data_IF_135974237542
#
_entry.id   IF_135974237542
#
_cell.length_a   1.000
_cell.length_b   1.000
_cell.length_c   1.000
_cell.angle_alpha   90.00
_cell.angle_beta   90.00
_cell.angle_gamma   90.00
#
_symmetry.space_group_name_H-M   'P 1'
#
loop_
_entity.id
_entity.type
_entity.pdbx_description
1 polymer ?
#
# COMPACT_ATOMS: atom_id res chain seq x y z
N UNK A 1 28.67 -48.13 7.36
CA UNK A 1 27.94 -47.01 8.27
C UNK A 1 27.59 -45.66 8.03
N UNK A 2 28.43 -45.05 6.86
CA UNK A 2 27.87 -43.44 6.64
C UNK A 2 26.61 -43.90 5.34
N UNK A 3 26.48 -44.36 5.04
CA UNK A 3 25.15 -44.27 4.37
C UNK A 3 23.89 -44.17 5.01
N UNK A 4 23.98 -45.29 6.17
CA UNK A 4 22.60 -45.28 7.18
C UNK A 4 22.60 -43.95 7.65
N UNK A 5 23.45 -43.63 8.05
CA UNK A 5 24.06 -42.24 9.25
C UNK A 5 23.41 -40.97 8.20
N UNK A 6 23.32 -41.29 6.52
CA UNK A 6 22.72 -39.58 5.77
C UNK A 6 22.01 -40.37 5.64
N UNK A 7 20.88 -41.11 5.53
CA UNK A 7 19.34 -41.54 5.53
C UNK A 7 18.88 -41.13 6.16
N UNK A 8 19.25 -41.37 7.61
CA UNK A 8 18.82 -41.02 8.93
C UNK A 8 18.83 -39.14 9.05
N UNK A 9 19.74 -38.78 8.61
CA UNK A 9 19.60 -37.11 8.56
C UNK A 9 18.37 -36.50 7.40
N UNK A 10 18.39 -37.18 6.14
CA UNK A 10 17.47 -37.20 5.41
C UNK A 10 16.03 -37.14 5.73
N UNK A 11 16.17 -38.27 6.68
CA UNK A 11 14.58 -38.79 7.39
C UNK A 11 14.50 -37.30 8.51
N UNK A 12 15.28 -37.06 9.27
CA UNK A 12 15.13 -35.52 10.33
C UNK A 12 14.88 -34.50 9.32
N UNK A 13 15.39 -34.14 8.26
CA UNK A 13 15.16 -32.91 7.38
C UNK A 13 13.29 -33.25 7.07
N UNK A 14 12.98 -34.44 6.44
CA UNK A 14 11.89 -34.68 6.08
C UNK A 14 10.77 -34.51 6.78
N UNK A 15 11.10 -35.04 7.85
CA UNK A 15 10.32 -34.92 9.12
C UNK A 15 10.46 -33.18 9.83
N UNK A 16 10.78 -32.48 9.86
CA UNK A 16 10.83 -31.06 10.50
C UNK A 16 10.04 -30.45 9.06
N UNK A 17 10.52 -30.67 7.35
CA UNK A 17 9.62 -29.79 6.42
C UNK A 17 8.23 -30.34 6.43
N UNK A 18 8.16 -31.84 6.94
CA UNK A 18 6.75 -31.55 7.34
C UNK A 18 5.87 -30.89 8.47
N UNK A 19 6.52 -31.34 9.31
CA UNK A 19 6.11 -30.50 10.56
C UNK A 19 5.74 -28.48 10.63
N UNK A 20 6.91 -28.08 9.49
CA UNK A 20 6.69 -26.85 8.77
C UNK A 20 5.60 -26.33 8.03
N UNK A 21 5.32 -27.36 7.19
CA UNK A 21 4.17 -27.37 6.43
C UNK A 21 2.79 -27.35 7.09
N UNK A 22 2.84 -28.16 8.09
CA UNK A 22 1.40 -28.34 8.80
C UNK A 22 1.39 -26.82 9.47
N UNK A 23 2.24 -26.38 10.12
CA UNK A 23 2.20 -25.22 10.62
C UNK A 23 1.95 -24.50 9.68
N UNK A 24 2.45 -24.16 8.11
CA UNK A 24 2.01 -22.97 7.09
C UNK A 24 0.95 -23.26 6.81
N UNK A 25 0.80 -24.31 6.37
CA UNK A 25 -0.99 -24.58 6.40
C UNK A 25 -1.93 -24.80 7.58
N UNK A 26 -1.70 -24.52 8.56
CA UNK A 26 -2.86 -24.35 10.02
C UNK A 26 -3.02 -22.78 9.91
N UNK A 27 -1.68 -22.14 8.99
CA UNK A 27 -1.66 -20.58 9.36
C UNK A 27 -2.66 -19.98 8.25
N UNK A 28 -2.15 -20.54 7.06
CA UNK A 28 -2.72 -20.03 5.91
C UNK A 28 -4.64 -20.30 6.36
N UNK A 29 -4.91 -21.52 6.64
CA UNK A 29 -6.42 -22.11 7.15
C UNK A 29 -6.52 -20.76 7.88
N UNK A 30 -5.99 -20.71 9.56
CA UNK A 30 -6.34 -19.36 10.24
C UNK A 30 -6.93 -18.03 9.62
N UNK A 31 -5.37 -17.51 8.90
CA UNK A 31 -5.66 -16.15 7.99
C UNK A 31 -7.10 -16.33 6.83
N UNK A 32 -7.31 -16.96 6.26
CA UNK A 32 -8.11 -17.53 5.11
C UNK A 32 -10.13 -17.47 6.11
N UNK A 33 -9.72 -18.23 7.41
CA UNK A 33 -11.31 -17.91 8.03
C UNK A 33 -10.92 -16.59 8.85
N UNK A 34 -9.86 -16.22 9.05
CA UNK A 34 -10.44 -14.71 9.99
C UNK A 34 -9.69 -13.71 9.54
N UNK A 35 -10.52 -13.25 8.32
CA UNK A 35 -10.37 -11.71 6.99
C UNK A 35 -10.69 -10.79 8.07
N UNK A 36 -9.94 -10.40 8.78
CA UNK A 36 -10.02 -9.41 9.71
C UNK A 36 -10.24 -7.85 8.74
N UNK A 37 -9.63 -8.16 7.75
CA UNK A 37 -9.95 -6.91 6.97
C UNK A 37 -10.91 -6.71 5.91
N UNK A 38 -11.57 -7.55 5.64
CA UNK A 38 -13.23 -7.86 5.29
C UNK A 38 -14.25 -6.92 5.34
N UNK A 39 -13.98 -6.58 6.64
CA UNK A 39 -14.94 -5.65 7.49
C UNK A 39 -14.70 -4.60 7.58
N UNK A 40 -13.67 -4.26 6.91
CA UNK A 40 -13.39 -2.66 7.09
C UNK A 40 -12.81 -1.44 6.52
N UNK A 41 -13.44 -2.39 4.80
CA UNK A 41 -13.63 -1.28 3.83
C UNK A 41 -14.68 -0.32 3.89
N UNK A 42 -14.44 0.37 4.74
CA UNK A 42 -15.09 1.71 5.02
C UNK A 42 -15.26 1.95 3.31
N UNK A 43 -16.76 2.92 3.10
CA UNK A 43 -16.80 3.40 1.56
C UNK A 43 -16.18 4.28 1.86
N UNK A 44 -15.12 3.81 0.10
CA UNK A 44 -14.36 4.72 -0.71
C UNK A 44 -15.25 6.22 -1.47
N UNK A 45 -16.49 6.48 -0.79
CA UNK A 45 -17.18 7.49 -1.43
C UNK A 45 -17.43 6.91 -2.87
N UNK A 46 -17.32 8.18 -3.85
CA UNK A 46 -17.09 8.40 -4.88
C UNK A 46 -15.69 8.01 -6.11
N UNK A 47 -14.56 7.49 -4.90
CA UNK A 47 -13.56 6.84 -5.43
C UNK A 47 -13.53 5.62 -6.17
N UNK A 48 -12.83 5.19 -7.35
CA UNK A 48 -12.93 3.94 -7.65
C UNK A 48 -11.64 3.72 -7.51
N UNK A 49 -11.38 2.11 -7.31
CA UNK A 49 -10.11 1.35 -7.00
C UNK A 49 -9.82 1.39 -8.85
N UNK A 50 -8.79 1.89 -9.37
CA UNK A 50 -8.23 1.72 -10.58
C UNK A 50 -7.08 0.91 -10.93
N UNK A 51 -6.15 0.66 -9.67
CA UNK A 51 -5.50 -0.41 -9.31
C UNK A 51 -4.96 -0.73 -8.00
N UNK A 52 -4.49 -2.51 -7.46
CA UNK A 52 -4.83 -2.48 -6.23
C UNK A 52 -4.10 -4.01 -7.09
N UNK A 53 -3.08 -4.33 -6.93
CA UNK A 53 -2.12 -5.79 -7.18
C UNK A 53 -1.59 -6.37 -6.15
N UNK A 54 -1.73 -7.96 -5.87
CA UNK A 54 -1.29 -8.22 -5.10
C UNK A 54 0.08 -8.36 -5.14
N UNK A 55 1.17 -8.38 -5.82
CA UNK A 55 2.40 -8.35 -6.13
C UNK A 55 3.29 -6.92 -6.19
N UNK A 56 1.90 -5.87 -6.05
CA UNK A 56 2.29 -4.16 -5.53
C UNK A 56 2.08 -3.64 -4.19
N UNK A 57 2.16 -2.62 -3.72
CA UNK A 57 2.13 -1.95 -2.92
C UNK A 57 1.55 -0.62 -3.26
N UNK A 58 1.68 -0.68 -4.47
CA UNK A 58 1.14 0.53 -5.04
C UNK A 58 -0.61 0.41 -5.77
N UNK A 59 -1.42 1.24 -4.83
CA UNK A 59 -2.88 1.47 -4.89
C UNK A 59 -3.26 2.45 -5.57
N UNK A 60 -3.81 2.99 -6.53
CA UNK A 60 -4.22 4.15 -7.37
C UNK A 60 -6.19 4.21 -7.62
N UNK A 61 -6.41 4.90 -6.80
CA UNK A 61 -7.70 5.44 -6.78
C UNK A 61 -7.88 6.78 -7.92
N UNK A 62 -9.45 6.91 -8.27
CA UNK A 62 -10.21 8.05 -9.23
C UNK A 62 -11.18 8.23 -8.71
N UNK A 63 -11.48 9.29 -8.56
CA UNK A 63 -12.98 10.09 -9.14
C UNK A 63 -13.32 11.57 -9.97
N UNK A 64 -14.22 11.25 -10.29
CA UNK A 64 -14.72 12.11 -11.07
C UNK A 64 -15.78 13.23 -10.50
N UNK A 65 -15.05 14.20 -9.87
CA UNK A 65 -16.29 15.00 -9.35
C UNK A 65 -17.33 15.63 -10.33
N UNK A 66 -18.92 16.03 -9.65
CA UNK A 66 -19.64 16.66 -10.20
C UNK A 66 -19.34 18.37 -11.43
N UNK A 67 -18.07 18.16 -10.61
CA UNK A 67 -17.54 19.87 -11.39
C UNK A 67 -16.75 19.49 -12.05
N UNK A 68 -16.74 18.32 -12.79
CA UNK A 68 -16.01 17.90 -14.19
C UNK A 68 -14.48 18.10 -13.39
N UNK A 69 -14.23 18.15 -12.39
CA UNK A 69 -12.71 17.88 -12.26
C UNK A 69 -12.15 16.37 -12.10
N UNK A 70 -11.24 16.03 -11.87
CA UNK A 70 -10.74 14.44 -11.75
C UNK A 70 -9.77 14.61 -10.42
N UNK A 71 -9.63 13.91 -9.91
CA UNK A 71 -9.37 13.46 -8.86
C UNK A 71 -8.37 11.96 -8.82
N UNK A 72 -7.27 11.94 -8.81
CA UNK A 72 -6.48 10.54 -8.87
C UNK A 72 -5.27 10.74 -7.84
N UNK A 73 -5.10 9.50 -6.67
CA UNK A 73 -4.60 9.24 -5.66
C UNK A 73 -3.70 8.31 -5.49
N UNK A 74 -2.31 8.20 -5.96
CA UNK A 74 -1.57 6.88 -5.93
C UNK A 74 -1.33 6.62 -4.40
N UNK A 75 -1.25 6.31 -3.74
CA UNK A 75 -0.22 5.52 -2.74
C UNK A 75 0.41 4.39 -2.60
N UNK A 76 1.56 4.52 -1.89
CA UNK A 76 2.18 3.35 -1.14
C UNK A 76 2.37 3.09 -0.16
N UNK A 77 1.64 1.55 -0.36
CA UNK A 77 1.54 1.51 1.44
C UNK A 77 3.29 0.98 1.61
N UNK A 78 3.46 1.33 3.22
CA UNK A 78 5.02 0.67 3.56
C UNK A 78 4.92 -1.01 4.05
N UNK A 79 5.88 -1.21 4.86
CA UNK A 79 6.09 -2.29 5.35
C UNK A 79 4.90 -2.73 6.62
N UNK A 80 4.12 -3.81 6.52
CA UNK A 80 3.69 -4.41 7.26
C UNK A 80 4.49 -5.19 8.11
N UNK A 81 4.23 -4.15 9.70
CA UNK A 81 5.26 -5.22 10.73
C UNK A 81 4.39 -6.38 11.54
N UNK A 82 4.72 -6.92 11.73
CA UNK A 82 4.61 -8.15 12.50
C UNK A 82 4.68 -8.28 13.90
N UNK A 83 5.22 -6.68 13.94
CA UNK A 83 5.31 -6.50 15.50
C UNK A 83 3.72 -6.81 16.07
N UNK A 84 2.88 -5.52 15.54
CA UNK A 84 1.76 -5.35 16.26
C UNK A 84 0.55 -6.09 16.27
N UNK A 85 -0.35 -6.06 16.46
CA UNK A 85 -1.74 -6.61 16.97
C UNK A 85 -2.53 -6.52 15.60
N UNK A 86 -2.41 -5.73 14.95
CA UNK A 86 -2.72 -4.99 13.84
C UNK A 86 -2.40 -5.24 12.10
N UNK A 87 -1.62 -5.63 11.85
CA UNK A 87 -0.98 -6.36 11.28
C UNK A 87 -0.58 -5.79 9.43
N UNK A 88 -1.38 -4.21 9.48
CA UNK A 88 -2.03 -3.65 8.64
C UNK A 88 -0.35 -2.42 8.43
N UNK A 89 -0.44 -2.01 7.22
CA UNK A 89 1.06 -0.60 6.81
C UNK A 89 0.07 0.40 7.37
N UNK A 90 1.19 1.27 8.68
CA UNK A 90 0.97 2.13 9.29
C UNK A 90 1.71 3.34 8.73
N UNK A 91 2.03 3.31 7.56
CA UNK A 91 2.54 4.23 7.00
C UNK A 91 2.17 4.47 5.48
N UNK A 92 1.80 5.58 4.67
CA UNK A 92 1.53 5.80 3.36
C UNK A 92 2.24 6.61 2.82
N UNK A 93 2.90 6.64 1.58
CA UNK A 93 3.18 7.74 1.01
C UNK A 93 2.35 7.89 0.08
N UNK A 94 2.03 9.08 -0.23
CA UNK A 94 1.02 9.54 -1.34
C UNK A 94 1.10 10.76 -2.06
N UNK A 95 0.20 10.45 -3.31
CA UNK A 95 0.29 11.46 -4.29
C UNK A 95 -0.72 11.64 -4.76
N UNK A 96 -1.66 12.96 -4.29
CA UNK A 96 -2.87 13.83 -4.75
C UNK A 96 -2.81 14.39 -6.03
N UNK A 97 -3.44 13.64 -7.11
CA UNK A 97 -3.81 14.86 -8.35
C UNK A 97 -4.74 15.37 -8.46
N UNK A 98 -5.34 16.48 -8.65
CA UNK A 98 -5.73 17.17 -9.01
C UNK A 98 -6.41 17.76 -10.54
N UNK A 99 -6.89 17.83 -11.34
CA UNK A 99 -7.24 18.05 -12.74
C UNK A 99 -8.35 18.91 -12.77
N UNK A 100 -8.44 19.98 -13.27
CA UNK A 100 -9.87 20.75 -13.54
C UNK A 100 -10.14 20.85 -15.28
N UNK A 101 -11.72 20.76 -15.23
CA UNK A 101 -12.57 19.96 -15.95
C UNK A 101 -11.92 21.39 -17.28
N UNK A 102 -11.26 20.74 -17.95
CA UNK A 102 -11.16 21.48 -19.25
C UNK A 102 -9.29 21.68 -19.35
N UNK A 103 -8.70 21.42 -18.65
CA UNK A 103 -7.72 21.81 -18.80
C UNK A 103 -6.47 20.85 -18.04
N UNK A 104 -5.11 20.78 -19.20
CA UNK A 104 -4.10 20.05 -19.01
C UNK A 104 -2.98 19.68 -17.69
N UNK A 105 -3.51 20.69 -17.07
CA UNK A 105 -2.47 21.12 -15.70
C UNK A 105 -3.12 20.33 -14.65
N UNK A 106 -1.86 20.32 -13.97
CA UNK A 106 -1.91 19.15 -12.74
C UNK A 106 -1.48 19.92 -11.21
N UNK A 107 -2.91 19.74 -10.75
CA UNK A 107 -2.05 20.22 -9.13
C UNK A 107 -1.96 18.92 -8.60
N UNK A 108 -0.76 18.87 -8.04
CA UNK A 108 0.02 17.32 -7.62
C UNK A 108 0.40 17.94 -6.12
N UNK A 109 0.11 17.00 -4.95
CA UNK A 109 0.60 17.01 -3.60
C UNK A 109 1.30 15.60 -3.57
N UNK A 110 2.09 15.72 -2.43
CA UNK A 110 2.87 14.79 -2.12
C UNK A 110 2.51 14.75 -0.54
N UNK A 111 2.11 13.78 0.11
CA UNK A 111 1.44 13.58 0.99
C UNK A 111 2.11 12.41 1.83
N UNK A 112 2.16 12.47 3.40
CA UNK A 112 2.74 11.53 4.16
C UNK A 112 1.22 10.72 5.07
N UNK A 113 0.71 9.94 5.13
CA UNK A 113 -0.28 9.49 5.97
C UNK A 113 0.48 8.30 7.43
N UNK A 114 0.51 8.96 8.57
CA UNK A 114 0.86 7.52 9.69
C UNK A 114 0.12 7.15 10.18
N UNK A 115 -0.20 6.43 10.72
CA UNK A 115 -1.35 5.65 12.10
C UNK A 115 -0.26 5.65 13.06
N UNK A 116 -0.68 6.48 14.21
CA UNK A 116 0.33 6.64 15.36
C UNK A 116 -0.51 5.53 16.24
N UNK A 117 -1.68 4.79 15.67
CA UNK A 117 -2.33 3.99 16.91
C UNK A 117 -3.40 4.66 17.69
N UNK A 118 -3.91 4.01 18.37
CA UNK A 118 -4.93 4.83 18.79
C UNK A 118 -6.10 5.72 18.31
N UNK A 119 -6.52 5.40 17.52
CA UNK A 119 -7.46 6.23 16.44
C UNK A 119 -6.68 7.51 16.28
N UNK A 120 -5.84 7.64 16.04
CA UNK A 120 -4.81 8.92 15.52
C UNK A 120 -4.14 8.67 14.44
N UNK A 121 -4.97 8.78 13.63
CA UNK A 121 -4.45 8.88 12.09
C UNK A 121 -3.64 10.77 11.28
N UNK A 122 -2.21 10.66 11.34
CA UNK A 122 -1.56 11.78 11.03
C UNK A 122 -1.47 11.92 9.71
N UNK A 123 -1.95 12.96 9.01
CA UNK A 123 -1.35 13.73 7.80
C UNK A 123 -0.50 15.13 7.51
N UNK A 124 0.35 14.38 6.44
CA UNK A 124 1.07 15.81 6.17
C UNK A 124 1.15 16.05 4.38
N UNK A 125 1.10 17.29 4.53
CA UNK A 125 1.57 17.59 3.03
C UNK A 125 2.58 17.55 2.98
N UNK A 126 3.87 17.06 1.88
CA UNK A 126 5.60 17.55 2.17
C UNK A 126 5.34 18.38 1.13
N UNK A 127 4.48 18.68 0.11
CA UNK A 127 5.10 19.38 -1.34
C UNK A 127 3.57 19.31 -2.03
N UNK A 128 3.52 20.70 -2.86
CA UNK A 128 2.78 20.57 -3.59
C UNK A 128 3.15 21.40 -5.24
N UNK A 129 2.92 20.94 -6.24
CA UNK A 129 3.19 20.98 -7.34
C UNK A 129 2.28 21.43 -8.61
N UNK A 130 2.83 22.72 -9.25
CA UNK A 130 1.79 22.39 -10.70
C UNK A 130 2.63 22.27 -11.67
N UNK A 131 2.08 20.86 -12.28
CA UNK A 131 2.27 20.74 -13.64
C UNK A 131 1.65 20.97 -14.41
N UNK A 132 2.19 21.35 -15.56
CA UNK A 132 1.66 22.18 -16.90
C UNK A 132 1.35 20.94 -17.58
N UNK A 133 1.43 20.07 -18.15
CA UNK A 133 1.58 18.70 -18.06
C UNK A 133 1.89 17.26 -17.86
N UNK A 134 1.13 16.48 -17.75
CA UNK A 134 1.62 15.54 -16.99
C UNK A 134 2.86 14.71 -17.46
N UNK A 135 3.14 14.86 -18.87
CA UNK A 135 4.37 14.57 -19.21
C UNK A 135 5.59 15.42 -19.04
N UNK A 136 5.71 16.33 -18.92
CA UNK A 136 7.12 17.07 -18.57
C UNK A 136 7.34 17.28 -16.76
N UNK A 137 7.76 16.36 -16.37
CA UNK A 137 8.55 16.01 -15.31
C UNK A 137 9.74 16.61 -14.68
N UNK A 138 10.24 17.07 -16.00
CA UNK A 138 11.59 18.06 -15.79
C UNK A 138 11.81 18.28 -14.63
N UNK A 139 13.21 18.49 -13.90
CA UNK A 139 13.93 18.66 -13.10
C UNK A 139 13.89 20.74 -12.78
N UNK A 140 13.42 21.18 -14.15
CA UNK A 140 13.34 22.68 -14.33
C UNK A 140 11.96 22.89 -13.74
N UNK A 141 11.11 21.89 -13.66
CA UNK A 141 9.65 22.91 -13.73
C UNK A 141 9.76 23.27 -12.59
N UNK A 142 9.60 24.78 -12.04
CA UNK A 142 8.94 24.96 -10.81
C UNK A 142 8.21 23.74 -9.70
N UNK A 143 8.23 23.44 -8.33
CA UNK A 143 7.93 22.80 -7.49
C UNK A 143 7.61 22.81 -6.80
N UNK A 144 6.86 24.29 -6.27
CA UNK A 144 5.88 24.98 -5.39
C UNK A 144 6.83 25.57 -4.35
N UNK A 145 6.50 26.25 -2.98
CA UNK A 145 7.29 26.30 -2.13
C UNK A 145 7.50 24.94 -1.47
N UNK A 146 8.06 25.16 -0.84
CA UNK A 146 8.83 24.24 0.36
C UNK A 146 8.05 24.55 1.73
N UNK A 147 6.84 23.60 2.41
CA UNK A 147 6.31 23.89 2.89
C UNK A 147 7.57 23.50 4.69
N UNK A 148 6.80 24.29 5.79
CA UNK A 148 7.86 24.38 6.61
C UNK A 148 7.49 23.19 7.63
#
# INVERSE_FOLDING_TARGET
MSKVASLLQKGKRAFRDLELLKVLQSEIKHELSNDLYKSESGSLGDFVMDWDSPHSKDVIMRKNCESGEEVAISALLGDETFLEVDGYPKGVEMKVCIKKAGLSSILQFDCKVIDEGQDKVDFHIQNAYYLKSPTNLDSSVYRGPMFS
#
